data_IF_326923868771
#
_entry.id   IF_326923868771
#
_cell.length_a   1.000
_cell.length_b   1.000
_cell.length_c   1.000
_cell.angle_alpha   90.00
_cell.angle_beta   90.00
_cell.angle_gamma   90.00
#
_symmetry.space_group_name_H-M   'P 1'
#
loop_
_entity.id
_entity.type
_entity.pdbx_description
1 polymer ?
#
# COMPACT_ATOMS: atom_id res chain seq x y z
N UNK A 1 -7.76 -0.17 25.89
CA UNK A 1 -7.23 1.32 25.36
C UNK A 1 -6.55 2.44 26.06
N UNK A 2 -7.12 2.33 27.49
CA UNK A 2 -6.23 3.53 28.25
C UNK A 2 -4.65 3.24 28.10
N UNK A 3 -3.47 2.20 27.66
CA UNK A 3 -2.13 2.32 27.41
C UNK A 3 -1.86 2.84 26.01
N UNK A 4 -2.74 2.38 25.02
CA UNK A 4 -2.57 3.35 23.55
C UNK A 4 -2.93 5.16 23.95
N UNK A 5 -3.78 5.22 24.66
CA UNK A 5 -3.98 6.69 24.88
C UNK A 5 -2.97 7.60 25.72
N UNK A 6 -2.05 6.90 26.59
CA UNK A 6 -0.88 7.18 27.38
C UNK A 6 0.48 7.44 26.20
N UNK A 7 0.54 6.71 25.58
CA UNK A 7 1.75 6.44 24.88
C UNK A 7 1.42 7.38 23.83
N UNK A 8 0.48 7.49 22.89
CA UNK A 8 0.19 8.91 21.96
C UNK A 8 0.33 10.20 22.71
N UNK A 9 0.11 10.44 24.08
CA UNK A 9 0.14 11.64 24.95
C UNK A 9 1.53 11.88 24.73
N UNK A 10 2.32 10.81 25.22
CA UNK A 10 3.67 11.26 25.47
C UNK A 10 4.40 10.97 24.21
N UNK A 11 3.93 10.93 22.62
CA UNK A 11 4.85 10.64 21.53
C UNK A 11 4.53 11.74 20.88
N UNK A 12 2.98 12.55 21.28
CA UNK A 12 2.84 13.87 21.47
C UNK A 12 3.81 15.26 21.60
N UNK A 13 3.99 14.69 23.07
CA UNK A 13 4.65 15.97 23.64
C UNK A 13 6.10 15.48 23.26
N UNK A 14 6.97 14.34 22.83
CA UNK A 14 8.31 14.35 22.86
C UNK A 14 7.67 15.15 21.55
N UNK A 15 7.19 14.56 20.68
CA UNK A 15 6.79 15.47 19.06
C UNK A 15 7.33 17.24 19.15
N UNK A 16 5.72 17.81 19.68
CA UNK A 16 6.43 19.01 20.52
C UNK A 16 7.39 19.16 20.96
N UNK A 17 8.35 18.79 21.76
CA UNK A 17 9.77 19.04 22.42
C UNK A 17 10.68 19.29 21.46
N UNK A 18 10.77 18.20 19.68
CA UNK A 18 11.67 18.28 19.17
C UNK A 18 11.57 19.46 17.97
N UNK A 19 10.21 19.78 17.67
CA UNK A 19 9.74 20.63 16.81
C UNK A 19 10.32 22.11 17.49
N UNK A 20 10.51 22.00 18.53
CA UNK A 20 10.33 23.57 19.23
C UNK A 20 12.38 23.67 19.50
N UNK A 21 12.99 22.63 19.22
CA UNK A 21 14.22 22.65 19.55
C UNK A 21 14.99 23.02 17.88
N UNK A 22 14.54 22.27 17.05
CA UNK A 22 14.95 22.04 15.45
C UNK A 22 13.66 22.37 14.94
N UNK A 23 14.04 24.00 14.24
CA UNK A 23 13.47 24.85 12.96
C UNK A 23 12.72 23.93 11.77
N UNK A 24 14.01 23.17 11.62
CA UNK A 24 13.86 21.85 10.42
C UNK A 24 14.59 20.61 10.73
N UNK A 25 13.69 19.53 10.41
CA UNK A 25 14.16 18.31 11.17
C UNK A 25 15.15 17.75 9.63
N UNK A 26 16.16 16.85 9.92
CA UNK A 26 16.80 15.95 9.15
C UNK A 26 16.25 15.11 8.08
N UNK A 27 16.71 15.68 6.79
CA UNK A 27 16.22 14.64 5.65
C UNK A 27 16.24 13.44 5.99
N UNK A 28 16.59 12.82 6.36
CA UNK A 28 16.85 10.99 7.17
C UNK A 28 15.43 10.81 7.91
N UNK A 29 15.14 11.65 8.76
CA UNK A 29 13.69 11.97 9.70
C UNK A 29 12.59 11.47 9.16
N UNK A 30 12.96 12.40 7.98
CA UNK A 30 11.61 12.17 6.56
C UNK A 30 11.53 11.61 5.82
N UNK A 31 12.73 10.62 5.61
CA UNK A 31 13.22 9.66 4.80
C UNK A 31 12.68 8.32 6.05
N UNK A 32 13.24 8.02 7.07
CA UNK A 32 12.00 7.16 8.18
C UNK A 32 10.75 7.10 7.94
N UNK A 33 9.96 8.40 8.41
CA UNK A 33 8.74 8.50 8.27
C UNK A 33 8.17 8.18 6.90
N UNK A 34 8.78 8.11 6.07
CA UNK A 34 8.11 8.04 4.64
C UNK A 34 8.13 6.21 4.58
N UNK A 35 9.49 5.58 4.87
CA UNK A 35 9.31 4.36 5.06
C UNK A 35 8.79 3.35 6.20
N UNK A 36 8.26 3.93 7.28
CA UNK A 36 7.31 3.52 7.99
C UNK A 36 5.81 3.51 7.58
N UNK A 37 5.55 4.75 6.83
CA UNK A 37 4.12 4.80 6.33
C UNK A 37 3.61 3.89 5.27
N UNK A 38 5.03 3.82 4.45
CA UNK A 38 4.73 3.11 2.80
C UNK A 38 4.62 1.54 3.74
N UNK A 39 5.56 1.11 4.55
CA UNK A 39 5.20 -0.12 5.37
C UNK A 39 3.97 -0.62 5.86
N UNK A 40 3.69 0.55 6.67
CA UNK A 40 2.33 0.29 7.23
C UNK A 40 1.68 0.00 6.28
N UNK A 41 1.61 0.84 5.52
CA UNK A 41 0.24 0.75 3.71
C UNK A 41 0.09 -0.62 3.26
N UNK A 42 1.42 -0.98 3.23
CA UNK A 42 1.60 -2.27 2.47
C UNK A 42 1.56 -3.21 3.32
N UNK A 43 1.66 -3.48 4.51
CA UNK A 43 0.76 -4.49 5.79
C UNK A 43 -0.40 -4.67 5.95
N UNK A 44 -1.06 -3.22 5.93
CA UNK A 44 -2.48 -3.38 5.48
C UNK A 44 -3.32 -3.80 4.01
N UNK A 45 -2.16 -3.41 3.00
CA UNK A 45 -2.99 -4.32 2.06
C UNK A 45 -2.18 -5.30 1.80
N UNK A 46 -1.24 -6.04 2.49
CA UNK A 46 -1.53 -7.42 2.82
C UNK A 46 -2.65 -8.29 3.46
N UNK A 47 -2.69 -7.51 4.58
CA UNK A 47 -4.39 -7.98 5.45
C UNK A 47 -5.23 -8.12 4.72
N UNK A 48 -5.76 -6.91 3.58
CA UNK A 48 -6.85 -7.53 2.99
C UNK A 48 -6.84 -8.39 1.83
N UNK A 49 -5.71 -8.40 1.29
CA UNK A 49 -5.78 -9.79 0.75
C UNK A 49 -5.58 -11.18 1.32
N UNK A 50 -5.26 -10.97 2.52
CA UNK A 50 -5.49 -12.45 3.18
C UNK A 50 -7.48 -12.12 3.71
N UNK A 51 -7.71 -11.52 4.01
CA UNK A 51 -9.26 -11.40 4.07
C UNK A 51 -10.08 -11.64 3.08
N UNK A 52 -10.06 -11.11 2.15
CA UNK A 52 -10.29 -11.49 0.79
C UNK A 52 -10.34 -12.64 0.60
N UNK A 53 -8.97 -13.17 0.58
CA UNK A 53 -9.23 -14.67 0.38
C UNK A 53 -9.86 -15.41 1.20
N UNK A 54 -9.94 -15.23 2.80
CA UNK A 54 -10.67 -15.81 3.82
C UNK A 54 -12.25 -16.21 3.83
N UNK A 55 -12.42 -14.51 3.45
CA UNK A 55 -14.07 -14.77 2.86
C UNK A 55 -14.30 -15.41 1.44
N UNK A 56 -13.53 -15.73 0.75
CA UNK A 56 -13.64 -16.56 -0.17
C UNK A 56 -13.70 -17.95 -0.26
N UNK A 57 -12.45 -18.19 0.87
CA UNK A 57 -12.22 -19.47 1.46
C UNK A 57 -13.93 -19.87 2.40
N UNK A 58 -14.53 -18.94 2.95
CA UNK A 58 -15.45 -19.43 3.48
C UNK A 58 -16.82 -19.50 2.88
N UNK A 59 -16.63 -19.23 1.43
CA UNK A 59 -17.80 -19.45 0.91
C UNK A 59 -17.90 -20.72 0.18
N UNK A 60 -19.27 -21.40 -0.41
CA UNK A 60 -20.34 -22.40 0.16
C UNK A 60 -20.07 -23.70 0.18
N UNK A 61 -18.88 -24.08 0.47
CA UNK A 61 -18.33 -25.13 1.12
C UNK A 61 -18.99 -26.20 1.78
N UNK A 62 -19.27 -25.63 2.82
CA UNK A 62 -19.82 -26.40 4.26
C UNK A 62 -21.25 -26.69 4.38
N UNK A 63 -21.93 -25.86 4.47
CA UNK A 63 -23.32 -25.85 5.16
C UNK A 63 -24.74 -25.21 3.94
N UNK A 64 -25.63 -26.21 3.18
CA UNK A 64 -26.35 -25.84 1.95
C UNK A 64 -27.60 -24.76 2.03
N UNK A 65 -27.01 -24.04 3.23
CA UNK A 65 -27.76 -22.82 3.53
C UNK A 65 -27.73 -21.27 2.52
N UNK A 66 -28.77 -21.09 1.96
CA UNK A 66 -29.18 -19.94 1.22
C UNK A 66 -27.67 -18.70 1.35
N UNK A 67 -28.15 -18.17 0.02
CA UNK A 67 -27.29 -17.24 -0.46
C UNK A 67 -27.51 -15.74 0.38
N UNK A 68 -27.05 -15.52 0.94
CA UNK A 68 -26.81 -14.28 1.73
C UNK A 68 -26.37 -13.39 0.79
N UNK A 69 -27.37 -12.01 0.20
CA UNK A 69 -26.42 -11.38 -0.71
C UNK A 69 -25.47 -10.55 -0.04
N UNK A 70 -25.88 -10.37 1.43
CA UNK A 70 -24.39 -9.36 1.67
C UNK A 70 -22.62 -9.92 1.76
N UNK A 71 -22.54 -11.43 1.36
CA UNK A 71 -21.27 -11.54 1.38
C UNK A 71 -20.79 -10.97 0.06
N UNK A 72 -21.45 -11.29 -1.11
CA UNK A 72 -20.56 -10.64 -2.72
C UNK A 72 -20.66 -9.57 -2.21
N UNK A 73 -21.38 -8.84 -1.65
CA UNK A 73 -21.31 -6.73 -1.82
C UNK A 73 -19.94 -7.01 -0.51
N UNK A 74 -19.79 -7.56 0.50
CA UNK A 74 -18.97 -7.27 1.00
C UNK A 74 -17.37 -7.40 0.40
N UNK A 75 -17.30 -8.82 -0.27
CA UNK A 75 -15.92 -8.81 -0.78
C UNK A 75 -15.59 -8.01 -1.63
N UNK A 76 -16.67 -7.39 -2.88
CA UNK A 76 -16.89 -6.46 -3.74
C UNK A 76 -16.29 -5.10 -3.37
N UNK A 77 -17.18 -4.61 -1.91
CA UNK A 77 -16.09 -3.82 -1.46
C UNK A 77 -14.63 -3.67 -0.93
N UNK A 78 -14.12 -4.75 -0.27
CA UNK A 78 -12.99 -5.27 0.38
C UNK A 78 -11.75 -4.88 -0.86
N UNK A 79 -12.45 -5.84 -2.23
CA UNK A 79 -11.55 -5.27 -3.17
C UNK A 79 -11.38 -4.41 -3.62
N UNK A 80 -12.38 -3.37 -4.19
CA UNK A 80 -12.21 -1.63 -4.16
C UNK A 80 -11.49 -1.12 -2.90
N UNK A 81 -11.58 -1.16 -1.86
CA UNK A 81 -10.66 -0.57 -1.02
C UNK A 81 -9.29 -1.01 -1.24
N UNK A 82 -8.43 -2.42 -1.40
CA UNK A 82 -7.94 -2.82 -1.63
C UNK A 82 -6.88 -2.57 -2.58
N UNK A 83 -8.03 -2.38 -3.87
CA UNK A 83 -7.01 -1.47 -5.43
C UNK A 83 -7.04 0.03 -4.99
N UNK A 84 -8.07 0.49 -3.90
CA UNK A 84 -7.65 2.11 -4.14
C UNK A 84 -5.97 2.24 -2.97
N UNK A 85 -5.79 1.23 -2.03
CA UNK A 85 -4.90 1.04 -1.11
C UNK A 85 -3.45 0.50 -2.15
N UNK A 86 -3.31 0.05 -3.15
CA UNK A 86 -2.11 -0.73 -3.98
C UNK A 86 -2.29 0.87 -4.91
N UNK A 87 -3.12 1.54 -4.99
CA UNK A 87 -3.06 2.87 -6.20
C UNK A 87 -2.21 4.01 -5.26
N UNK A 88 -2.42 3.93 -4.23
CA UNK A 88 -1.92 4.88 -3.19
C UNK A 88 -0.50 4.89 -3.16
N UNK A 89 -0.27 3.47 -2.69
CA UNK A 89 1.50 2.51 -2.64
C UNK A 89 1.91 2.70 -3.48
N UNK A 90 1.43 2.86 -4.82
CA UNK A 90 2.04 2.80 -6.27
C UNK A 90 2.50 4.56 -6.23
N UNK A 91 1.48 5.51 -5.48
CA UNK A 91 1.96 6.55 -6.17
C UNK A 91 3.18 7.24 -5.05
N UNK A 92 3.60 6.50 -3.96
CA UNK A 92 4.59 6.45 -3.03
C UNK A 92 5.58 6.20 -3.65
N UNK A 93 5.70 4.64 -4.53
CA UNK A 93 6.99 4.79 -4.87
C UNK A 93 7.25 5.55 -5.94
N UNK A 94 6.36 5.79 -6.78
CA UNK A 94 6.58 6.66 -7.99
C UNK A 94 7.13 8.00 -7.65
N UNK A 95 6.78 8.57 -6.53
CA UNK A 95 6.97 10.16 -6.07
C UNK A 95 8.30 9.80 -5.62
N UNK A 96 9.01 8.30 -4.85
CA UNK A 96 10.09 7.72 -4.35
C UNK A 96 11.28 7.98 -5.57
N UNK A 97 10.81 7.65 -6.75
CA UNK A 97 11.64 7.40 -7.36
C UNK A 97 12.49 9.11 -8.12
N UNK A 98 10.70 9.71 -8.38
CA UNK A 98 11.41 11.17 -8.88
C UNK A 98 12.20 11.75 -7.57
N UNK A 99 12.15 11.67 -6.54
CA UNK A 99 12.83 12.23 -5.74
C UNK A 99 14.45 11.64 -5.55
N UNK A 100 14.27 10.25 -5.63
CA UNK A 100 15.47 9.74 -5.82
C UNK A 100 16.50 9.74 -7.21
N UNK A 101 15.92 9.95 -8.38
CA UNK A 101 15.99 11.35 -9.62
C UNK A 101 16.74 12.03 -9.59
N UNK A 102 16.32 12.71 -9.03
CA UNK A 102 16.63 14.23 -8.42
C UNK A 102 17.92 14.47 -7.57
N UNK A 103 17.91 13.63 -6.74
CA UNK A 103 18.68 13.61 -5.57
C UNK A 103 20.28 13.28 -6.53
N UNK A 104 19.76 11.83 -7.38
CA UNK A 104 20.84 11.69 -8.44
C UNK A 104 21.56 12.30 -9.54
N UNK A 105 20.70 13.69 -9.99
CA UNK A 105 20.71 14.91 -10.57
C UNK A 105 21.73 15.98 -9.78
N UNK A 106 21.71 15.99 -8.46
CA UNK A 106 22.07 16.88 -7.62
C UNK A 106 23.74 16.24 -7.59
N UNK A 107 23.44 15.03 -7.04
CA UNK A 107 25.05 14.46 -7.17
C UNK A 107 25.92 14.84 -8.21
N UNK A 108 25.42 14.66 -9.40
CA UNK A 108 26.13 14.86 -10.62
C UNK A 108 26.84 16.65 -10.53
N UNK A 109 25.92 17.31 -9.75
CA UNK A 109 26.68 19.00 -9.84
C UNK A 109 27.61 18.89 -8.36
N UNK A 110 28.01 17.99 -7.78
CA UNK A 110 28.30 17.94 -6.62
C UNK A 110 28.24 17.99 -5.12
N UNK A 111 26.57 17.46 -5.16
CA UNK A 111 25.95 17.32 -4.02
C UNK A 111 26.38 16.11 -3.47
N UNK A 112 26.05 15.95 -1.55
CA UNK A 112 26.10 14.93 -0.96
C UNK A 112 25.36 13.37 -2.11
N UNK A 113 25.53 12.44 -2.46
CA UNK A 113 24.38 11.19 -2.21
C UNK A 113 25.01 9.64 -1.66
N UNK A 114 24.31 10.24 -0.66
CA UNK A 114 24.04 8.81 -0.14
C UNK A 114 22.93 7.30 -0.30
N UNK A 115 22.81 7.78 -1.18
CA UNK A 115 21.25 6.13 -1.21
C UNK A 115 21.67 5.78 -2.67
N UNK A 116 21.54 4.20 -1.51
CA UNK A 116 21.57 3.24 -2.58
C UNK A 116 20.29 3.02 -3.49
N UNK A 117 20.36 2.07 -4.40
CA UNK A 117 18.94 1.53 -5.19
C UNK A 117 18.14 0.51 -4.44
N UNK A 118 18.84 0.03 -3.28
CA UNK A 118 18.12 -1.14 -3.31
C UNK A 118 16.82 -1.08 -2.25
N UNK A 119 16.99 -0.02 -1.45
CA UNK A 119 15.74 0.50 -0.69
C UNK A 119 14.41 0.51 -1.49
N UNK A 120 14.96 1.67 -2.89
CA UNK A 120 13.78 1.67 -3.31
C UNK A 120 13.61 0.46 -4.33
N UNK A 121 14.24 -0.52 -4.81
CA UNK A 121 14.17 -1.84 -5.51
C UNK A 121 13.08 -2.67 -4.67
N UNK A 122 13.48 -2.76 -3.35
CA UNK A 122 12.79 -3.58 -2.04
C UNK A 122 11.25 -3.05 -2.53
N UNK A 123 11.01 -1.73 -2.56
CA UNK A 123 9.42 -1.27 -2.70
C UNK A 123 9.16 -1.45 -3.35
N UNK A 124 9.72 -1.69 -4.53
CA UNK A 124 9.09 -2.46 -6.08
C UNK A 124 8.60 -3.50 -6.26
N UNK A 125 9.87 -4.33 -5.67
CA UNK A 125 9.41 -5.61 -5.54
C UNK A 125 8.12 -6.16 -4.77
N UNK A 126 8.54 -5.80 -3.35
CA UNK A 126 6.73 -6.05 -2.26
C UNK A 126 5.98 -5.33 -2.91
N UNK A 127 5.79 -3.82 -3.42
CA UNK A 127 4.10 -3.80 -4.45
C UNK A 127 3.70 -4.75 -5.38
N UNK A 128 5.14 -4.80 -6.62
CA UNK A 128 4.48 -5.99 -7.45
C UNK A 128 4.09 -7.50 -6.60
N UNK A 129 4.92 -7.82 -5.90
CA UNK A 129 4.13 -8.63 -5.14
C UNK A 129 3.17 -9.07 -4.34
N UNK A 130 2.39 -8.27 -3.71
CA UNK A 130 1.21 -8.12 -3.18
C UNK A 130 0.38 -7.71 -4.27
N UNK A 131 0.89 -7.15 -5.32
CA UNK A 131 -0.42 -6.88 -6.67
C UNK A 131 -0.59 -8.00 -7.52
N UNK A 132 0.43 -8.93 -7.62
CA UNK A 132 -0.21 -10.34 -8.07
C UNK A 132 -0.94 -11.06 -6.91
N UNK A 133 -1.30 -10.82 -5.89
CA UNK A 133 -1.10 -11.91 -4.88
C UNK A 133 -2.89 -11.07 -4.76
N UNK A 134 -3.40 -9.77 -5.03
CA UNK A 134 -4.21 -8.95 -5.00
C UNK A 134 -5.17 -9.54 -6.34
N UNK A 135 -4.66 -9.09 -7.84
CA UNK A 135 -4.70 -9.73 -8.89
C UNK A 135 -5.25 -11.25 -8.92
N UNK A 136 -4.50 -12.02 -8.29
CA UNK A 136 -5.27 -13.52 -8.38
C UNK A 136 -6.28 -13.25 -7.53
N UNK A 137 -6.23 -12.95 -6.30
CA UNK A 137 -7.90 -12.75 -5.84
C UNK A 137 -8.75 -12.10 -6.80
N UNK A 138 -8.81 -11.56 -7.20
CA UNK A 138 -9.64 -10.47 -7.87
C UNK A 138 -10.29 -11.49 -9.16
N UNK A 139 -9.39 -12.45 -10.18
CA UNK A 139 -9.48 -13.46 -11.16
C UNK A 139 -10.44 -14.59 -10.53
N UNK A 140 -9.97 -14.95 -9.27
CA UNK A 140 -10.51 -16.19 -8.59
C UNK A 140 -12.08 -16.07 -7.98
N UNK A 141 -12.18 -14.29 -7.64
CA UNK A 141 -13.60 -14.27 -7.47
C UNK A 141 -14.09 -13.71 -8.65
N UNK A 142 -13.93 -13.67 -9.88
CA UNK A 142 -14.92 -12.88 -10.89
C UNK A 142 -15.98 -13.05 -11.00
N UNK A 143 -16.61 -14.57 -10.42
CA UNK A 143 -18.09 -15.11 -10.77
C UNK A 143 -18.84 -14.07 -9.97
N UNK A 144 -18.26 -13.94 -9.01
CA UNK A 144 -18.77 -13.27 -7.65
C UNK A 144 -19.12 -11.66 -7.64
N UNK A 145 -18.08 -11.28 -8.46
CA UNK A 145 -18.12 -9.36 -8.67
C UNK A 145 -18.82 -8.91 -9.93
N UNK A 146 -19.70 -10.07 -10.55
CA UNK A 146 -20.25 -9.85 -11.68
C UNK A 146 -19.55 -9.43 -12.77
N UNK A 147 -20.00 -9.23 -13.96
CA UNK A 147 -19.48 -8.37 -15.70
C UNK A 147 -19.00 -7.13 -15.10
N UNK A 148 -19.65 -6.34 -14.72
CA UNK A 148 -19.66 -4.72 -14.62
C UNK A 148 -18.91 -4.56 -13.72
N UNK A 149 -17.46 -5.10 -12.53
CA UNK A 149 -16.71 -4.41 -11.88
C UNK A 149 -15.33 -5.42 -12.28
N UNK A 150 -15.45 -6.15 -12.68
CA UNK A 150 -14.16 -7.12 -13.55
C UNK A 150 -13.53 -6.22 -14.38
N UNK A 151 -14.01 -5.83 -15.96
CA UNK A 151 -13.40 -5.23 -16.63
C UNK A 151 -12.29 -4.33 -16.50
N UNK A 152 -13.35 -2.70 -15.49
CA UNK A 152 -12.51 -1.55 -14.58
C UNK A 152 -11.78 -2.35 -13.95
N UNK A 153 -11.77 -2.99 -13.06
CA UNK A 153 -10.77 -3.72 -12.13
C UNK A 153 -9.21 -3.86 -12.96
N UNK A 154 -9.38 -4.43 -14.08
CA UNK A 154 -8.41 -5.07 -14.66
C UNK A 154 -7.53 -4.20 -15.78
N UNK A 155 -8.18 -3.03 -16.22
CA UNK A 155 -7.87 -1.87 -16.26
C UNK A 155 -7.02 -1.28 -15.67
N UNK A 156 -7.59 -1.10 -14.20
CA UNK A 156 -6.45 -0.55 -13.40
C UNK A 156 -5.50 -1.17 -12.65
N UNK A 157 -5.52 -2.43 -12.64
CA UNK A 157 -4.15 -3.33 -12.37
C UNK A 157 -3.59 -2.96 -13.49
N UNK A 158 -3.72 -3.23 -15.00
CA UNK A 158 -2.78 -2.72 -15.65
C UNK A 158 -2.12 -1.26 -15.43
N UNK A 159 -2.84 -0.13 -15.82
CA UNK A 159 -2.31 1.17 -15.38
C UNK A 159 -1.48 1.07 -14.32
N UNK A 160 -1.66 0.36 -12.91
CA UNK A 160 -0.74 -0.01 -12.09
C UNK A 160 0.75 -0.18 -12.34
N UNK A 161 0.37 -1.59 -12.86
CA UNK A 161 1.83 -2.18 -13.39
C UNK A 161 2.25 -1.23 -14.54
N UNK A 162 1.97 -0.92 -15.82
CA UNK A 162 2.57 0.14 -16.68
C UNK A 162 3.09 1.25 -16.37
N UNK A 163 2.37 1.91 -15.16
CA UNK A 163 3.13 2.78 -14.67
C UNK A 163 4.62 2.74 -13.73
N UNK A 164 4.38 1.89 -13.06
CA UNK A 164 5.58 1.20 -12.07
C UNK A 164 6.57 0.57 -13.24
N UNK A 165 6.45 -0.19 -14.46
CA UNK A 165 7.63 -0.57 -15.27
C UNK A 165 8.15 0.46 -16.40
N UNK A 166 7.13 1.61 -16.90
CA UNK A 166 7.58 2.41 -17.84
C UNK A 166 8.64 3.77 -17.12
N UNK A 167 8.78 3.68 -15.61
CA UNK A 167 9.87 4.64 -14.93
C UNK A 167 10.76 4.64 -15.11
#
# INVERSE_FOLDING_TARGET
LRLVAVVRAVLEGEKAAVLKRDRHLPLSFHRRQEELKFSLGLQRLQHRVREIQALREEGPGRDGAVQSPAAPRELSTLILEAMKELEAAKQQVLKRIQIWKRQQQLAGNGAIFEENLAPLQKRCENLVEVYFQLQQQVMAASKELGPELLPPLLERFNEVLSSLVKR
#
